data_IF_467306882001
#
_entry.id   IF_467306882001
#
_cell.length_a   1.000
_cell.length_b   1.000
_cell.length_c   1.000
_cell.angle_alpha   90.00
_cell.angle_beta   90.00
_cell.angle_gamma   90.00
#
_symmetry.space_group_name_H-M   'P 1'
#
loop_
_entity.id
_entity.type
_entity.pdbx_description
1 polymer ?
#
# COMPACT_ATOMS: atom_id res chain seq x y z
N UNK A 1 37.51 49.33 -43.85
CA UNK A 1 38.74 48.27 -43.75
C UNK A 1 38.69 47.72 -42.77
N UNK A 2 39.42 46.30 -42.65
CA UNK A 2 39.24 45.60 -43.71
C UNK A 2 40.26 44.51 -43.45
N UNK A 3 39.79 43.89 -42.81
CA UNK A 3 41.34 42.38 -42.01
C UNK A 3 39.81 41.51 -41.98
N UNK A 4 39.69 40.36 -42.03
CA UNK A 4 39.13 38.73 -41.91
C UNK A 4 40.42 37.63 -42.14
N UNK A 5 39.62 37.02 -40.42
CA UNK A 5 40.80 35.91 -40.17
C UNK A 5 39.41 34.50 -40.04
N UNK A 6 39.10 34.18 -41.04
CA UNK A 6 38.33 32.97 -41.07
C UNK A 6 38.98 31.78 -40.82
N UNK A 7 39.03 31.39 -39.40
CA UNK A 7 39.63 30.10 -38.86
C UNK A 7 38.55 29.04 -39.28
N UNK A 8 39.51 27.96 -40.09
CA UNK A 8 38.37 26.68 -40.16
C UNK A 8 38.42 25.70 -39.14
N UNK A 9 37.08 25.46 -38.89
CA UNK A 9 37.12 24.31 -37.74
C UNK A 9 37.34 22.96 -38.10
N UNK A 10 38.30 21.89 -36.84
CA UNK A 10 38.71 21.19 -37.38
C UNK A 10 38.28 20.11 -37.61
N UNK A 11 38.25 18.97 -38.39
CA UNK A 11 37.85 18.46 -39.16
C UNK A 11 37.06 16.78 -37.51
N UNK A 12 35.57 16.66 -37.52
CA UNK A 12 34.88 15.86 -37.23
C UNK A 12 35.87 14.60 -37.35
N UNK A 13 36.17 13.92 -36.11
CA UNK A 13 36.50 12.32 -36.07
C UNK A 13 35.50 11.66 -35.68
N UNK A 14 35.36 10.96 -36.11
CA UNK A 14 33.74 10.33 -36.75
C UNK A 14 34.16 8.68 -35.45
N UNK A 15 34.22 8.88 -34.39
CA UNK A 15 33.80 7.98 -33.02
C UNK A 15 33.82 6.40 -34.07
N UNK A 16 34.52 5.63 -33.31
CA UNK A 16 34.25 4.38 -33.90
C UNK A 16 32.86 3.79 -33.67
N UNK A 17 32.58 2.95 -34.30
CA UNK A 17 31.23 2.20 -34.29
C UNK A 17 31.43 1.17 -32.84
N UNK A 18 30.35 1.47 -31.83
CA UNK A 18 29.90 0.41 -30.92
C UNK A 18 30.23 -0.66 -31.13
N UNK A 19 31.73 -1.40 -31.12
CA UNK A 19 31.62 -3.34 -31.13
C UNK A 19 30.48 -4.01 -30.48
N UNK A 20 29.74 -4.91 -31.79
CA UNK A 20 28.44 -5.49 -31.23
C UNK A 20 28.67 -6.26 -29.63
N UNK A 21 27.66 -6.42 -28.85
CA UNK A 21 27.52 -7.42 -27.70
C UNK A 21 28.23 -8.65 -27.64
N UNK A 22 29.22 -8.98 -26.91
CA UNK A 22 29.57 -10.29 -26.98
C UNK A 22 28.54 -10.89 -27.00
N UNK A 23 27.86 -12.34 -27.59
CA UNK A 23 27.07 -13.19 -26.76
C UNK A 23 27.53 -13.82 -24.99
N UNK A 24 26.55 -14.32 -24.30
CA UNK A 24 26.81 -14.86 -23.10
C UNK A 24 27.51 -16.22 -23.22
N UNK A 25 28.49 -16.36 -22.32
CA UNK A 25 28.93 -17.53 -22.18
C UNK A 25 27.99 -19.02 -22.16
N UNK A 26 28.21 -19.98 -22.95
CA UNK A 26 27.15 -21.03 -23.21
C UNK A 26 27.31 -21.88 -21.44
N UNK A 27 28.51 -21.81 -20.95
CA UNK A 27 28.55 -22.71 -19.59
C UNK A 27 27.86 -22.33 -18.67
N UNK A 28 26.54 -21.59 -18.57
CA UNK A 28 25.52 -20.84 -17.85
C UNK A 28 24.67 -22.00 -17.36
N UNK A 29 25.28 -23.34 -16.57
CA UNK A 29 24.26 -24.43 -16.11
C UNK A 29 23.45 -24.22 -14.87
N UNK A 30 22.36 -24.59 -15.22
CA UNK A 30 21.34 -24.00 -14.62
C UNK A 30 21.33 -23.85 -13.09
N UNK A 31 21.20 -23.31 -12.30
CA UNK A 31 21.75 -22.80 -11.03
C UNK A 31 20.26 -23.43 -10.18
N UNK A 32 20.47 -24.71 -9.82
CA UNK A 32 19.55 -25.61 -9.13
C UNK A 32 19.03 -24.40 -7.62
N UNK A 33 18.00 -24.32 -7.54
CA UNK A 33 17.26 -23.95 -7.14
C UNK A 33 17.39 -24.20 -5.32
N UNK A 34 18.08 -23.19 -4.69
CA UNK A 34 18.85 -23.72 -2.90
C UNK A 34 17.75 -24.59 -2.64
N UNK A 35 17.77 -26.47 -1.89
CA UNK A 35 16.78 -26.66 -0.78
C UNK A 35 16.28 -25.80 0.13
N UNK A 36 14.91 -26.07 0.57
CA UNK A 36 14.56 -25.70 1.36
C UNK A 36 15.43 -25.96 2.82
N UNK A 37 15.92 -24.99 3.18
CA UNK A 37 16.90 -25.15 4.85
C UNK A 37 15.66 -25.93 5.46
N UNK A 38 16.30 -26.87 6.40
CA UNK A 38 15.87 -27.64 7.29
C UNK A 38 15.13 -26.56 8.04
N UNK A 39 13.81 -26.82 8.87
CA UNK A 39 13.20 -25.88 10.13
C UNK A 39 14.42 -25.29 10.87
N UNK A 40 14.52 -24.29 11.20
CA UNK A 40 15.01 -23.49 12.06
C UNK A 40 15.55 -23.96 13.28
N UNK A 41 16.69 -24.42 13.58
CA UNK A 41 17.04 -24.69 15.13
C UNK A 41 15.67 -23.94 15.77
N UNK A 42 15.15 -24.94 16.90
CA UNK A 42 13.73 -24.75 17.93
C UNK A 42 14.27 -23.59 18.59
N UNK A 43 15.81 -23.81 19.46
CA UNK A 43 16.25 -22.53 20.39
C UNK A 43 16.94 -21.49 19.74
N UNK A 44 16.35 -21.00 18.07
CA UNK A 44 17.13 -19.63 17.75
C UNK A 44 15.67 -18.70 18.39
N UNK A 45 15.91 -17.59 17.95
CA UNK A 45 14.67 -16.63 17.78
C UNK A 45 13.77 -17.11 17.21
N UNK A 46 13.55 -17.27 16.08
CA UNK A 46 13.03 -17.51 15.18
C UNK A 46 12.06 -18.94 15.55
N UNK A 47 12.72 -20.07 15.86
CA UNK A 47 11.97 -21.29 16.02
C UNK A 47 11.52 -20.99 17.64
N UNK A 48 11.58 -20.42 18.19
CA UNK A 48 10.79 -20.30 19.77
C UNK A 48 9.40 -19.32 19.04
N UNK A 49 9.31 -18.47 18.55
CA UNK A 49 8.39 -17.66 17.84
C UNK A 49 7.62 -18.54 17.27
N UNK A 50 8.12 -19.71 16.16
CA UNK A 50 7.34 -20.55 15.82
C UNK A 50 6.58 -21.72 16.23
N UNK A 51 7.08 -21.83 17.78
CA UNK A 51 5.99 -22.80 18.11
C UNK A 51 5.23 -21.87 19.22
N UNK A 52 5.49 -20.88 19.52
CA UNK A 52 4.28 -19.71 19.84
C UNK A 52 3.07 -20.01 19.19
N UNK A 53 3.78 -19.59 18.37
CA UNK A 53 2.46 -19.25 17.05
C UNK A 53 1.57 -20.73 16.37
N UNK A 54 2.37 -21.74 15.90
CA UNK A 54 1.81 -22.82 16.03
C UNK A 54 0.59 -23.35 17.41
N UNK A 55 0.91 -22.85 18.37
CA UNK A 55 -0.04 -23.03 19.33
C UNK A 55 -1.26 -22.19 19.45
N UNK A 56 -1.00 -21.00 19.33
CA UNK A 56 -2.01 -20.17 18.54
C UNK A 56 -2.88 -20.43 17.54
N UNK A 57 -2.36 -20.92 16.29
CA UNK A 57 -2.84 -21.37 15.46
C UNK A 57 -4.37 -22.81 15.87
N UNK A 58 -4.17 -23.44 16.51
CA UNK A 58 -4.60 -24.68 16.80
C UNK A 58 -5.72 -24.02 18.03
N UNK A 59 -5.16 -23.34 18.70
CA UNK A 59 -6.52 -22.67 19.41
C UNK A 59 -7.82 -21.57 18.71
N UNK A 60 -7.18 -20.88 17.61
CA UNK A 60 -8.18 -20.32 16.58
C UNK A 60 -8.92 -21.06 15.53
N UNK A 61 -8.32 -22.84 15.43
CA UNK A 61 -9.42 -23.62 15.08
C UNK A 61 -10.36 -24.24 15.89
N UNK A 62 -10.77 -23.76 16.93
CA UNK A 62 -11.40 -24.31 17.42
C UNK A 62 -12.94 -23.04 18.21
N UNK A 63 -12.16 -21.87 17.27
CA UNK A 63 -13.88 -21.19 17.04
C UNK A 63 -14.68 -21.38 16.42
N UNK A 64 -16.24 -21.53 17.49
CA UNK A 64 -17.01 -21.99 16.86
C UNK A 64 -17.75 -20.77 15.40
N UNK A 65 -18.76 -21.49 15.05
CA UNK A 65 -19.26 -21.22 13.48
C UNK A 65 -20.40 -19.70 13.56
N UNK A 66 -20.37 -19.42 14.46
CA UNK A 66 -21.48 -18.28 14.82
C UNK A 66 -20.53 -17.12 15.20
N UNK A 67 -19.58 -17.33 16.04
CA UNK A 67 -18.35 -15.85 16.11
C UNK A 67 -17.98 -15.93 14.34
N UNK A 68 -17.90 -16.59 13.72
CA UNK A 68 -17.01 -16.61 12.72
C UNK A 68 -18.24 -16.18 11.45
N UNK A 69 -19.62 -16.46 11.71
CA UNK A 69 -20.71 -15.63 10.62
C UNK A 69 -20.53 -13.81 10.87
N UNK A 70 -20.34 -13.86 12.93
CA UNK A 70 -20.56 -12.59 13.20
C UNK A 70 -19.04 -11.56 12.39
N UNK A 71 -17.97 -12.38 12.60
CA UNK A 71 -16.74 -11.89 12.01
C UNK A 71 -16.93 -11.34 10.27
N UNK A 72 -17.16 -12.34 10.04
CA UNK A 72 -17.72 -12.14 8.63
C UNK A 72 -17.97 -11.02 7.74
N UNK A 73 -19.96 -10.91 8.51
CA UNK A 73 -20.57 -10.05 8.36
C UNK A 73 -19.70 -8.43 8.31
N UNK A 74 -19.19 -7.90 9.62
CA UNK A 74 -18.43 -6.94 9.88
C UNK A 74 -17.28 -6.60 8.59
N UNK A 75 -16.42 -7.88 9.25
CA UNK A 75 -15.45 -7.82 7.98
C UNK A 75 -15.61 -7.79 6.19
N UNK A 76 -16.41 -7.89 5.95
CA UNK A 76 -17.71 -7.48 4.96
C UNK A 76 -17.57 -6.21 4.63
N UNK A 77 -18.30 -5.73 5.70
CA UNK A 77 -18.71 -4.49 5.53
C UNK A 77 -17.74 -3.42 5.64
N UNK A 78 -16.53 -3.35 6.59
CA UNK A 78 -15.47 -2.91 6.11
C UNK A 78 -14.53 -3.08 4.98
N UNK A 79 -15.00 -3.50 4.19
CA UNK A 79 -13.97 -3.73 2.96
C UNK A 79 -13.64 -5.04 2.67
N UNK A 80 -13.28 -5.87 3.68
CA UNK A 80 -12.45 -6.66 4.04
C UNK A 80 -12.48 -7.83 2.87
N UNK A 81 -13.18 -8.08 1.62
CA UNK A 81 -13.64 -9.03 0.56
C UNK A 81 -12.15 -8.27 -0.49
N UNK A 82 -12.11 -6.74 -0.51
CA UNK A 82 -10.82 -6.34 -1.28
C UNK A 82 -9.41 -7.08 -0.59
N UNK A 83 -9.23 -6.97 0.60
CA UNK A 83 -8.39 -7.56 1.28
C UNK A 83 -7.88 -8.95 1.19
N UNK A 84 -9.29 -9.77 1.10
CA UNK A 84 -9.31 -11.10 0.58
C UNK A 84 -8.70 -11.14 -0.90
N UNK A 85 -9.61 -10.85 -2.02
CA UNK A 85 -8.50 -10.67 -3.21
C UNK A 85 -7.49 -10.16 -3.20
N UNK A 86 -6.56 -9.32 -2.36
CA UNK A 86 -5.24 -8.89 -2.58
C UNK A 86 -4.16 -10.04 -1.68
N UNK A 87 -5.65 -11.03 -0.78
CA UNK A 87 -4.30 -12.01 -0.23
C UNK A 87 -3.94 -13.30 -1.17
N UNK A 88 -4.87 -13.39 -2.23
CA UNK A 88 -4.42 -14.24 -3.04
C UNK A 88 -2.72 -13.74 -3.70
N UNK A 89 -2.21 -12.68 -4.07
CA UNK A 89 -1.36 -12.19 -4.64
C UNK A 89 -0.21 -11.83 -3.34
N UNK A 90 -0.47 -10.91 -2.70
CA UNK A 90 0.15 -10.12 -0.83
C UNK A 90 0.03 -10.63 0.18
N UNK A 91 0.30 -10.36 1.09
CA UNK A 91 0.75 -11.65 1.95
C UNK A 91 1.02 -11.09 3.48
N UNK A 92 0.10 -10.93 4.55
CA UNK A 92 0.62 -10.20 5.82
C UNK A 92 1.38 -11.48 6.78
N UNK A 93 2.03 -10.65 7.78
CA UNK A 93 2.78 -11.61 9.13
C UNK A 93 1.79 -11.67 10.32
N UNK A 94 1.49 -12.03 11.00
CA UNK A 94 0.89 -12.19 12.40
C UNK A 94 1.55 -11.17 13.04
N UNK A 95 0.96 -10.35 14.02
CA UNK A 95 1.46 -8.98 14.86
C UNK A 95 2.53 -9.78 15.82
N UNK A 96 1.74 -10.62 16.94
CA UNK A 96 2.61 -11.66 17.70
C UNK A 96 3.35 -12.15 17.28
N UNK A 97 3.27 -12.80 15.76
CA UNK A 97 4.88 -13.65 15.71
C UNK A 97 6.25 -12.30 15.29
N UNK A 98 5.58 -10.88 14.84
CA UNK A 98 6.56 -9.75 14.88
C UNK A 98 7.17 -9.67 15.97
N UNK A 99 6.33 -9.61 17.39
CA UNK A 99 6.46 -9.27 18.60
C UNK A 99 7.53 -10.21 19.14
N UNK A 100 7.06 -11.72 19.12
CA UNK A 100 7.87 -12.56 19.39
C UNK A 100 9.24 -12.82 19.26
N UNK A 101 9.18 -12.84 17.40
CA UNK A 101 10.72 -12.51 16.88
C UNK A 101 11.21 -11.09 17.39
N UNK A 102 11.15 -10.05 18.00
CA UNK A 102 11.72 -9.10 17.74
C UNK A 102 11.92 -9.32 19.52
N UNK A 103 11.05 -9.90 20.43
CA UNK A 103 11.47 -9.84 22.02
C UNK A 103 12.81 -11.27 21.90
N UNK A 104 12.67 -12.00 20.90
CA UNK A 104 14.09 -13.20 21.56
C UNK A 104 15.39 -12.05 20.68
N UNK A 105 15.02 -10.84 20.50
CA UNK A 105 16.65 -10.72 20.04
C UNK A 105 16.71 -10.69 18.59
N UNK A 106 15.71 -11.44 17.48
CA UNK A 106 15.48 -11.78 16.14
C UNK A 106 15.68 -10.99 15.06
N UNK A 107 15.08 -11.12 14.00
CA UNK A 107 15.04 -10.35 12.62
C UNK A 107 13.92 -11.24 12.12
N UNK A 108 12.90 -10.41 11.12
CA UNK A 108 12.08 -10.83 9.99
C UNK A 108 13.19 -11.93 8.97
N UNK A 109 12.61 -12.86 9.15
CA UNK A 109 13.51 -13.72 7.62
C UNK A 109 13.17 -13.88 6.18
N UNK A 110 13.03 -14.42 5.90
CA UNK A 110 12.55 -13.97 4.46
C UNK A 110 11.24 -14.68 3.95
N UNK A 111 10.77 -14.65 2.18
CA UNK A 111 9.42 -15.25 1.64
C UNK A 111 9.72 -16.87 1.57
N UNK A 112 10.66 -16.93 1.34
CA UNK A 112 11.40 -18.47 1.34
C UNK A 112 12.19 -19.04 2.29
N UNK A 113 11.95 -18.20 4.09
CA UNK A 113 12.63 -18.74 5.26
C UNK A 113 11.36 -18.67 5.95
N UNK A 114 10.66 -17.75 6.18
CA UNK A 114 8.71 -17.90 6.44
C UNK A 114 8.42 -18.95 6.52
N UNK A 115 8.12 -20.21 7.42
CA UNK A 115 7.21 -21.05 7.52
C UNK A 115 5.82 -20.87 7.58
N UNK A 116 4.21 -21.72 7.17
CA UNK A 116 3.34 -21.66 7.02
C UNK A 116 2.84 -21.05 8.25
N UNK A 117 3.05 -21.12 9.46
CA UNK A 117 2.18 -20.64 10.54
C UNK A 117 3.18 -19.49 11.08
N UNK A 118 4.01 -18.88 10.91
CA UNK A 118 4.36 -17.33 11.01
C UNK A 118 3.51 -16.50 10.10
N UNK A 119 3.25 -17.43 8.91
CA UNK A 119 2.74 -16.65 7.75
C UNK A 119 1.42 -16.48 7.52
N UNK A 120 0.97 -15.48 7.10
CA UNK A 120 -0.05 -15.35 5.94
C UNK A 120 0.96 -15.18 4.44
N UNK A 121 1.93 -15.47 4.31
CA UNK A 121 2.54 -16.09 3.01
C UNK A 121 3.57 -15.14 2.01
N UNK A 122 4.15 -14.26 2.47
CA UNK A 122 5.63 -14.02 3.52
C UNK A 122 6.20 -12.74 3.22
N UNK A 123 7.88 -12.63 3.20
CA UNK A 123 8.35 -12.20 4.00
C UNK A 123 9.58 -11.52 3.83
N UNK A 124 10.14 -10.57 4.52
CA UNK A 124 11.88 -10.29 4.37
C UNK A 124 12.15 -9.00 5.08
N UNK A 125 12.61 -8.66 6.29
CA UNK A 125 13.86 -7.62 6.67
C UNK A 125 13.92 -7.62 8.16
N UNK A 126 15.07 -8.00 8.47
CA UNK A 126 16.43 -7.03 9.73
C UNK A 126 15.51 -6.26 11.29
N UNK A 127 15.45 -6.58 12.25
CA UNK A 127 14.53 -6.91 13.63
C UNK A 127 15.19 -5.76 14.27
N UNK A 128 16.25 -4.38 13.94
CA UNK A 128 16.19 -3.25 15.00
C UNK A 128 14.94 -2.35 14.71
N UNK A 129 14.28 -2.11 13.72
CA UNK A 129 13.17 -1.45 13.33
C UNK A 129 11.96 -2.40 14.13
N UNK A 130 11.71 -3.49 14.42
CA UNK A 130 10.91 -4.18 14.54
C UNK A 130 11.28 -4.47 16.68
N UNK A 131 12.24 -4.06 17.16
CA UNK A 131 12.67 -3.42 18.46
C UNK A 131 11.91 -2.51 19.31
N UNK A 132 11.57 -1.54 17.41
CA UNK A 132 11.09 -0.23 18.14
C UNK A 132 9.55 -0.22 17.80
N UNK A 133 9.06 -1.35 16.62
CA UNK A 133 7.40 -1.54 16.21
C UNK A 133 6.67 -2.76 17.35
N UNK A 134 7.50 -3.50 17.60
CA UNK A 134 6.82 -4.52 18.70
C UNK A 134 6.12 -3.72 19.92
N UNK A 135 6.33 -2.81 20.22
CA UNK A 135 5.60 -2.39 21.89
C UNK A 135 4.36 -1.71 21.20
N UNK A 136 4.46 -1.00 19.84
CA UNK A 136 2.96 -1.01 19.01
C UNK A 136 2.27 -1.62 18.56
N UNK A 137 2.77 -2.46 17.95
CA UNK A 137 1.92 -4.02 17.89
C UNK A 137 1.45 -4.38 19.10
N UNK A 138 1.80 -4.84 20.34
CA UNK A 138 1.88 -5.16 21.57
C UNK A 138 0.90 -4.08 22.05
N UNK A 139 0.51 -3.30 21.79
CA UNK A 139 -0.20 -2.04 22.61
C UNK A 139 -1.62 -2.17 21.95
N UNK A 140 -1.49 -2.29 20.34
CA UNK A 140 -2.65 -3.09 18.94
C UNK A 140 -3.19 -4.24 19.34
N UNK A 141 -2.71 -5.27 19.88
CA UNK A 141 -2.62 -6.47 20.51
C UNK A 141 -3.42 -6.59 21.62
N UNK A 142 -3.29 -5.96 22.69
CA UNK A 142 -3.89 -5.86 24.25
C UNK A 142 -5.38 -5.46 23.79
N UNK A 143 -5.95 -4.54 22.53
CA UNK A 143 -7.58 -4.65 22.45
C UNK A 143 -8.10 -5.63 22.09
N UNK A 144 -7.28 -6.45 21.96
CA UNK A 144 -8.17 -7.83 21.40
C UNK A 144 -7.90 -8.76 22.57
N UNK A 145 -6.87 -8.73 23.41
CA UNK A 145 -6.14 -9.70 24.31
C UNK A 145 -7.26 -9.02 25.65
N UNK A 146 -6.99 -8.05 26.14
CA UNK A 146 -7.90 -7.51 27.30
C UNK A 146 -9.24 -7.04 26.99
N UNK A 147 -9.36 -6.26 25.75
CA UNK A 147 -10.55 -6.10 25.15
C UNK A 147 -11.76 -6.86 24.52
N UNK A 148 -11.11 -8.32 24.93
CA UNK A 148 -12.59 -9.42 25.11
C UNK A 148 -13.03 -9.32 26.12
N UNK A 149 -13.59 -8.48 26.59
CA UNK A 149 -14.99 -7.99 27.59
C UNK A 149 -16.46 -8.96 27.23
N UNK A 150 -17.29 -8.80 28.21
CA UNK A 150 -18.43 -9.54 27.91
C UNK A 150 -19.03 -8.99 26.57
N UNK A 151 -18.72 -7.95 26.36
CA UNK A 151 -19.34 -7.65 24.83
C UNK A 151 -19.01 -8.08 23.92
N UNK A 152 -17.38 -8.56 24.04
CA UNK A 152 -17.24 -8.86 22.75
C UNK A 152 -16.26 -10.05 22.95
N UNK A 153 -16.59 -11.57 23.52
CA UNK A 153 -16.17 -12.81 23.98
C UNK A 153 -15.04 -13.56 22.68
N UNK A 154 -15.17 -12.92 21.20
CA UNK A 154 -14.63 -13.28 20.46
C UNK A 154 -13.54 -12.79 20.46
N UNK A 155 -13.01 -11.79 20.72
CA UNK A 155 -11.70 -10.36 20.49
C UNK A 155 -10.51 -11.41 20.92
N UNK A 156 -10.54 -12.24 21.93
CA UNK A 156 -9.79 -13.38 22.33
C UNK A 156 -9.00 -13.79 21.12
N UNK A 157 -9.76 -13.97 19.74
CA UNK A 157 -9.32 -15.01 18.61
C UNK A 157 -9.00 -14.35 17.50
N UNK A 158 -9.24 -12.91 17.79
CA UNK A 158 -8.45 -11.73 16.42
C UNK A 158 -6.94 -11.97 16.75
N UNK A 159 -6.22 -11.25 15.63
CA UNK A 159 -5.07 -10.87 15.38
C UNK A 159 -4.83 -9.82 14.54
N UNK A 160 -3.71 -9.42 14.51
CA UNK A 160 -3.46 -8.74 13.51
C UNK A 160 -2.33 -8.96 12.16
N UNK A 161 -3.13 -9.12 11.15
CA UNK A 161 -2.13 -9.03 10.14
C UNK A 161 -1.21 -8.13 9.81
N UNK A 162 0.17 -8.22 9.70
CA UNK A 162 1.02 -7.17 9.64
C UNK A 162 1.63 -6.81 7.70
N UNK A 163 1.38 -6.16 6.78
CA UNK A 163 1.51 -5.70 5.61
C UNK A 163 2.57 -5.02 5.72
N UNK A 164 3.85 -5.50 5.11
CA UNK A 164 4.94 -4.79 4.78
C UNK A 164 5.81 -5.23 3.63
N UNK A 165 6.04 -4.22 2.44
CA UNK A 165 6.56 -4.38 1.62
C UNK A 165 7.17 -5.87 0.82
N UNK A 166 8.83 -6.08 1.55
CA UNK A 166 9.88 -6.79 1.42
C UNK A 166 9.32 -7.84 2.22
N UNK A 167 8.43 -7.70 3.19
CA UNK A 167 7.98 -8.93 4.19
C UNK A 167 6.41 -9.49 3.53
N UNK A 168 5.88 -8.93 2.23
CA UNK A 168 4.62 -9.28 1.95
C UNK A 168 4.77 -9.96 0.48
N UNK A 169 5.46 -9.80 -0.09
CA UNK A 169 5.87 -9.98 -1.66
C UNK A 169 7.00 -11.19 -1.71
N UNK A 170 7.17 -12.71 -2.67
CA UNK A 170 8.24 -13.45 -3.41
C UNK A 170 9.52 -12.39 -3.55
N UNK A 171 11.01 -12.58 -3.36
CA UNK A 171 12.34 -12.24 -3.30
C UNK A 171 12.46 -13.24 -4.59
N UNK A 172 14.16 -12.53 -4.17
CA UNK A 172 14.90 -12.92 -5.63
C UNK A 172 15.09 -14.17 -5.59
N UNK A 173 15.30 -14.67 -7.08
CA UNK A 173 15.28 -16.53 -7.02
C UNK A 173 13.66 -17.10 -7.46
N UNK A 174 12.93 -15.96 -7.42
CA UNK A 174 11.46 -16.62 -7.54
C UNK A 174 11.53 -17.71 -8.51
N UNK A 175 10.31 -18.35 -8.57
CA UNK A 175 9.87 -19.67 -8.92
C UNK A 175 8.99 -18.70 -10.23
N UNK A 176 8.37 -19.46 -11.09
CA UNK A 176 7.87 -18.46 -12.52
C UNK A 176 6.18 -18.15 -11.52
N UNK A 177 5.38 -19.10 -10.63
CA UNK A 177 4.52 -18.88 -10.25
C UNK A 177 4.52 -17.65 -8.42
N UNK A 178 5.97 -17.53 -8.37
CA UNK A 178 6.61 -16.64 -7.41
C UNK A 178 6.72 -15.65 -8.41
N UNK A 179 7.20 -14.87 -9.79
CA UNK A 179 7.04 -14.17 -10.42
C UNK A 179 5.55 -13.28 -10.64
N UNK A 180 4.82 -14.65 -10.83
CA UNK A 180 2.92 -14.22 -11.29
C UNK A 180 2.63 -13.82 -9.99
N UNK A 181 2.84 -14.48 -8.82
CA UNK A 181 2.83 -13.63 -7.26
C UNK A 181 3.15 -11.95 -6.97
N UNK A 182 4.42 -12.27 -7.21
CA UNK A 182 5.19 -10.74 -7.35
C UNK A 182 4.68 -9.54 -8.23
N UNK A 183 4.25 -9.79 -9.56
CA UNK A 183 3.69 -8.84 -10.07
C UNK A 183 2.48 -8.86 -10.13
N UNK A 184 1.61 -9.63 -9.67
CA UNK A 184 0.18 -9.03 -9.29
C UNK A 184 -0.25 -8.47 -7.99
N UNK A 185 0.36 -8.85 -7.09
CA UNK A 185 1.08 -8.26 -5.72
C UNK A 185 1.95 -6.72 -5.26
N UNK A 186 2.40 -6.62 -6.51
CA UNK A 186 2.82 -5.21 -6.62
C UNK A 186 1.84 -4.63 -7.54
N UNK A 187 0.92 -5.02 -8.66
CA UNK A 187 -0.06 -4.35 -8.74
C UNK A 187 -1.42 -4.05 -8.12
N UNK A 188 -1.50 -4.74 -6.68
CA UNK A 188 -2.45 -4.78 -5.94
C UNK A 188 -1.65 -3.27 -4.57
N UNK A 189 -0.17 -3.13 -4.51
CA UNK A 189 0.00 -2.38 -3.09
C UNK A 189 -0.76 -1.23 -3.07
N UNK A 190 -1.27 -0.35 -4.32
CA UNK A 190 -1.84 0.67 -4.15
C UNK A 190 -3.44 0.15 -3.37
N UNK A 191 -4.34 -0.95 -3.38
CA UNK A 191 -5.05 -1.21 -2.40
C UNK A 191 -4.78 -1.15 -0.93
N UNK A 192 -3.91 -1.58 -0.52
CA UNK A 192 -3.40 -1.71 1.08
C UNK A 192 -3.50 -0.48 1.25
N UNK A 193 -2.37 1.11 0.56
CA UNK A 193 -2.62 1.72 1.01
C UNK A 193 -3.66 3.29 0.86
N UNK A 194 -4.54 2.83 -0.05
CA UNK A 194 -5.78 3.49 -0.17
C UNK A 194 -6.74 2.96 0.66
N UNK A 195 -6.93 1.65 1.03
CA UNK A 195 -7.82 1.24 1.92
C UNK A 195 -8.18 2.18 3.04
N UNK A 196 -9.04 2.33 4.01
CA UNK A 196 -9.64 3.86 4.66
C UNK A 196 -9.69 2.64 5.52
N UNK A 197 -9.65 1.82 6.04
CA UNK A 197 -9.66 0.94 7.43
C UNK A 197 -8.22 0.06 7.74
N UNK A 198 -7.30 0.46 6.84
CA UNK A 198 -6.03 -0.46 7.19
C UNK A 198 -4.99 0.68 7.63
N UNK A 199 -4.60 0.60 8.80
CA UNK A 199 -3.58 1.41 9.28
C UNK A 199 -2.04 1.26 8.65
N UNK A 200 -1.49 2.40 8.77
CA UNK A 200 -0.34 2.79 7.40
C UNK A 200 0.88 2.97 8.80
N UNK A 201 1.67 2.58 8.89
CA UNK A 201 2.85 2.93 10.13
C UNK A 201 4.27 3.03 8.98
N UNK A 202 4.05 4.27 9.03
CA UNK A 202 5.98 5.15 8.25
C UNK A 202 6.64 4.92 9.22
N UNK A 203 7.86 4.22 8.74
CA UNK A 203 9.41 4.13 9.51
C UNK A 203 10.15 5.13 9.43
N UNK A 204 9.10 6.63 9.79
CA UNK A 204 10.51 7.76 9.38
C UNK A 204 11.55 7.76 10.51
N UNK A 205 11.76 7.18 11.12
CA UNK A 205 12.85 6.93 12.49
C UNK A 205 14.16 7.07 11.66
N UNK A 206 15.47 7.63 12.61
CA UNK A 206 16.71 7.50 11.80
C UNK A 206 17.39 5.93 11.99
N UNK A 207 17.61 5.65 10.81
CA UNK A 207 17.72 4.46 10.22
C UNK A 207 19.37 3.97 11.28
N UNK A 208 19.35 2.52 11.86
CA UNK A 208 20.22 2.01 12.28
C UNK A 208 21.43 1.98 12.27
N UNK A 209 22.12 2.43 13.17
CA UNK A 209 23.86 2.82 13.34
C UNK A 209 24.48 1.26 13.24
N UNK A 210 24.16 0.41 13.26
CA UNK A 210 24.92 -0.98 13.71
C UNK A 210 25.04 -1.86 12.39
N UNK A 211 24.86 -1.41 11.06
CA UNK A 211 25.15 -2.49 10.04
C UNK A 211 25.12 -1.04 8.74
N UNK A 212 25.46 -1.72 7.99
CA UNK A 212 25.84 -1.46 6.49
C UNK A 212 24.71 -1.34 5.47
N UNK A 213 23.82 -0.66 5.82
CA UNK A 213 22.60 -0.64 4.87
C UNK A 213 22.84 -0.70 3.25
N UNK A 214 22.34 -0.63 2.15
CA UNK A 214 22.43 -0.29 0.99
C UNK A 214 21.89 0.73 0.31
N UNK A 215 20.22 0.83 0.86
CA UNK A 215 19.67 2.01 0.46
C UNK A 215 19.80 2.97 2.43
N UNK A 216 20.60 4.08 2.17
CA UNK A 216 20.60 4.85 3.64
C UNK A 216 19.66 6.04 3.54
N UNK A 217 19.03 6.28 2.52
CA UNK A 217 18.62 7.58 1.83
C UNK A 217 17.56 7.54 3.73
N UNK A 218 17.28 8.95 4.15
CA UNK A 218 16.05 8.74 4.81
C UNK A 218 14.69 8.61 4.42
N UNK A 219 13.59 8.56 4.85
CA UNK A 219 12.54 7.92 4.61
C UNK A 219 11.71 8.91 3.85
N UNK A 220 11.52 10.18 3.63
CA UNK A 220 11.36 11.19 3.19
C UNK A 220 12.11 11.58 1.03
N UNK A 221 13.21 11.15 1.37
CA UNK A 221 13.95 10.94 0.19
C UNK A 221 13.68 9.84 -0.84
N UNK A 222 12.93 8.64 -0.13
CA UNK A 222 12.79 7.27 -1.19
C UNK A 222 11.31 7.54 -1.53
N UNK A 223 11.52 7.31 -3.17
CA UNK A 223 10.60 7.60 -3.92
C UNK A 223 8.88 7.04 -3.61
N UNK A 224 9.10 5.41 -3.50
CA UNK A 224 8.34 4.20 -2.61
C UNK A 224 8.01 4.93 -1.72
N UNK A 225 8.26 5.68 -0.83
CA UNK A 225 7.82 6.04 0.70
C UNK A 225 7.25 7.08 0.57
N UNK A 226 7.49 8.02 -0.48
CA UNK A 226 6.53 9.41 -0.82
C UNK A 226 5.44 8.74 -1.30
N UNK A 227 5.20 7.88 -2.31
CA UNK A 227 3.95 7.07 -3.07
C UNK A 227 3.19 6.66 -1.81
N UNK A 228 3.69 5.90 -0.61
CA UNK A 228 3.54 5.29 0.15
C UNK A 228 2.26 5.92 1.08
N UNK A 229 3.32 7.39 1.25
CA UNK A 229 2.24 8.54 2.04
C UNK A 229 1.23 8.96 1.49
N UNK A 230 1.39 9.59 -0.20
CA UNK A 230 0.38 9.94 -0.65
C UNK A 230 -0.78 9.23 -1.11
N UNK A 231 -0.45 7.88 -0.93
CA UNK A 231 -1.32 7.17 -1.33
C UNK A 231 -2.20 6.74 -0.01
N UNK A 232 -1.95 6.44 0.74
CA UNK A 232 -2.52 6.54 2.55
C UNK A 232 -3.25 8.33 2.91
N UNK A 233 -2.64 8.95 1.94
CA UNK A 233 -3.09 10.82 2.17
C UNK A 233 -4.40 10.34 1.19
N UNK A 234 -4.96 9.44 0.57
CA UNK A 234 -6.46 9.38 -0.38
C UNK A 234 -7.60 9.16 0.69
N UNK A 235 -8.14 7.88 0.91
CA UNK A 235 -9.34 7.81 1.75
C UNK A 235 -9.01 7.45 3.38
N UNK A 236 -7.84 7.27 4.02
CA UNK A 236 -7.55 6.77 5.43
C UNK A 236 -8.32 7.94 6.33
N UNK A 237 -9.17 7.30 7.27
CA UNK A 237 -9.58 8.10 8.40
C UNK A 237 -8.27 8.94 9.10
N UNK A 238 -8.45 10.14 9.99
CA UNK A 238 -7.52 10.86 10.76
C UNK A 238 -6.71 9.58 11.58
N UNK A 239 -7.45 8.33 12.06
CA UNK A 239 -6.79 7.61 12.83
C UNK A 239 -6.03 6.30 12.49
N UNK A 240 -5.82 6.10 10.80
CA UNK A 240 -5.30 5.61 10.56
C UNK A 240 -4.12 5.55 9.49
N UNK A 241 -3.35 7.04 9.55
CA UNK A 241 -1.86 6.89 9.07
C UNK A 241 -1.05 7.04 9.91
N UNK A 242 -0.10 6.57 10.82
CA UNK A 242 0.79 6.47 11.97
C UNK A 242 1.90 6.86 11.28
N UNK A 243 2.95 7.23 12.38
CA UNK A 243 4.02 7.62 12.24
C UNK A 243 5.08 7.10 13.50
N UNK A 244 5.78 6.41 13.22
CA UNK A 244 6.50 5.61 14.80
C UNK A 244 7.61 6.88 15.16
N UNK A 245 7.64 7.99 14.51
CA UNK A 245 9.25 8.43 15.15
C UNK A 245 8.31 9.35 15.86
N UNK A 246 6.85 9.69 16.30
CA UNK A 246 6.06 9.95 17.44
C UNK A 246 5.96 9.37 18.58
N UNK A 247 6.10 7.66 18.78
CA UNK A 247 5.63 6.92 19.98
C UNK A 247 6.68 7.16 20.78
N UNK A 248 6.40 7.02 21.60
CA UNK A 248 6.85 6.91 23.34
C UNK A 248 6.59 6.05 23.87
N UNK A 249 5.42 5.10 23.44
CA UNK A 249 5.40 3.69 24.33
C UNK A 249 4.06 3.88 24.81
N UNK A 250 2.67 3.12 24.10
CA UNK A 250 1.44 3.25 24.65
C UNK A 250 0.81 1.53 25.46
N UNK A 251 -0.01 2.04 26.24
CA UNK A 251 -0.79 0.73 27.07
C UNK A 251 -2.13 -0.19 25.92
N UNK A 252 -2.70 0.75 25.10
CA UNK A 252 -4.16 0.62 24.13
C UNK A 252 -3.77 1.04 22.65
N UNK A 253 -4.47 0.37 21.87
CA UNK A 253 -5.00 1.40 20.04
C UNK A 253 -5.04 2.67 20.55
N UNK A 254 -5.85 2.86 21.21
CA UNK A 254 -6.49 4.24 21.25
C UNK A 254 -4.75 5.50 21.54
N UNK A 255 -3.85 5.10 22.75
CA UNK A 255 -2.64 5.65 22.83
C UNK A 255 -1.51 5.44 21.77
N UNK A 256 -1.91 4.48 21.05
CA UNK A 256 -1.23 4.24 19.63
C UNK A 256 -1.58 5.42 18.51
N UNK A 257 -2.94 5.70 18.58
CA UNK A 257 -3.53 6.45 17.53
C UNK A 257 -2.94 7.58 17.78
N UNK A 258 -3.29 8.16 19.08
CA UNK A 258 -3.18 9.61 19.71
C UNK A 258 -2.01 9.98 19.41
N UNK A 259 -0.77 9.11 19.66
CA UNK A 259 0.50 9.49 19.75
C UNK A 259 1.10 9.75 18.30
N UNK A 260 0.77 8.21 17.69
CA UNK A 260 1.41 8.21 15.94
C UNK A 260 1.05 8.61 15.27
N UNK A 261 -0.23 8.85 15.59
CA UNK A 261 -1.48 9.99 14.71
C UNK A 261 -0.24 11.17 13.51
N UNK A 262 -0.56 11.09 12.33
CA UNK A 262 0.40 12.34 11.66
C UNK A 262 -0.26 12.74 11.04
N UNK A 263 0.06 14.36 10.59
CA UNK A 263 -0.78 14.93 9.94
C UNK A 263 -1.02 14.22 8.34
N UNK A 264 -2.19 14.02 7.54
CA UNK A 264 -2.65 13.51 6.36
C UNK A 264 -2.84 14.57 5.83
N UNK A 265 -1.76 14.90 4.57
CA UNK A 265 -2.37 15.91 3.40
C UNK A 265 -3.27 15.88 2.91
N UNK A 266 -4.07 16.71 1.68
CA UNK A 266 -5.27 16.15 0.85
C UNK A 266 -4.37 15.44 -0.12
N UNK A 267 -5.40 14.61 -0.87
CA UNK A 267 -4.37 13.76 -1.95
C UNK A 267 -4.68 14.99 -3.45
N UNK A 268 -3.71 15.08 -3.67
CA UNK A 268 -3.55 14.80 -4.71
C UNK A 268 -4.34 14.74 -6.20
N UNK A 269 -4.01 15.22 -7.13
CA UNK A 269 -4.90 14.36 -8.71
C UNK A 269 -3.48 13.59 -9.14
N UNK A 270 -3.84 12.84 -9.82
CA UNK A 270 -2.84 11.93 -10.63
C UNK A 270 -1.75 12.82 -11.00
N UNK A 271 -2.51 14.00 -11.36
CA UNK A 271 -1.14 14.75 -12.59
C UNK A 271 -0.20 15.37 -12.01
N UNK A 272 -1.18 16.02 -10.59
CA UNK A 272 -0.50 16.66 -9.59
C UNK A 272 0.75 16.25 -9.10
N UNK A 273 0.44 14.76 -8.41
CA UNK A 273 1.12 14.02 -7.80
C UNK A 273 1.71 13.63 -9.02
N UNK A 274 2.09 13.28 -9.77
CA UNK A 274 2.87 12.89 -11.21
C UNK A 274 3.74 13.93 -11.52
N UNK A 275 3.61 15.43 -11.49
CA UNK A 275 4.30 16.02 -11.58
C UNK A 275 4.97 16.33 -10.94
N UNK A 276 4.90 16.58 -9.48
CA UNK A 276 5.64 16.48 -8.03
C UNK A 276 6.36 15.42 -7.80
N UNK A 277 6.13 14.35 -8.55
CA UNK A 277 7.08 13.41 -8.56
C UNK A 277 8.04 13.32 -9.40
N UNK A 278 8.28 13.92 -10.45
CA UNK A 278 8.85 14.20 -11.63
C UNK A 278 9.43 15.28 -11.31
N UNK A 279 9.49 15.95 -10.93
CA UNK A 279 10.17 17.35 -10.38
C UNK A 279 11.20 17.25 -9.27
N UNK A 280 10.62 16.53 -7.65
CA UNK A 280 10.94 15.71 -6.79
C UNK A 280 12.39 14.73 -7.48
N UNK A 281 12.14 14.17 -8.59
CA UNK A 281 13.23 13.07 -9.41
C UNK A 281 14.61 14.20 -9.28
N UNK A 282 13.90 15.17 -10.32
CA UNK A 282 15.00 16.24 -11.04
C UNK A 282 15.48 17.14 -10.00
N UNK A 283 15.56 17.38 -9.01
CA UNK A 283 15.40 18.55 -8.40
C UNK A 283 16.89 17.06 -7.15
N UNK A 284 16.62 15.78 -7.25
CA UNK A 284 17.49 14.79 -6.43
C UNK A 284 16.81 15.01 -5.20
N UNK A 285 15.90 15.70 -4.48
CA UNK A 285 15.36 15.26 -3.30
C UNK A 285 14.78 13.99 -2.75
N UNK A 286 14.15 13.31 -3.92
CA UNK A 286 13.35 11.99 -3.92
C UNK A 286 14.40 10.81 -5.03
N UNK A 287 14.67 9.93 -4.93
CA UNK A 287 15.68 8.81 -4.96
C UNK A 287 14.67 7.26 -5.59
N UNK A 288 15.09 6.39 -6.54
CA UNK A 288 14.67 4.99 -6.40
C UNK A 288 15.91 4.35 -6.83
N UNK A 289 15.58 3.15 -6.28
CA UNK A 289 17.19 2.05 -6.39
C UNK A 289 16.47 1.80 -7.92
N UNK A 290 15.46 2.01 -8.41
CA UNK A 290 15.59 1.27 -9.80
C UNK A 290 15.03 2.57 -10.68
N UNK A 291 15.08 3.02 -11.29
CA UNK A 291 14.42 4.73 -12.36
C UNK A 291 12.85 4.62 -12.42
N UNK A 292 13.01 2.91 -12.96
CA UNK A 292 11.96 2.42 -13.28
C UNK A 292 10.41 2.60 -12.87
N UNK A 293 10.86 2.29 -11.39
CA UNK A 293 9.87 2.55 -10.28
C UNK A 293 8.93 3.70 -10.47
N UNK A 294 10.09 4.49 -10.37
CA UNK A 294 8.67 5.96 -10.54
C UNK A 294 8.09 6.22 -10.85
N UNK A 295 8.22 4.92 -12.38
CA UNK A 295 6.79 5.24 -13.53
C UNK A 295 5.12 3.90 -12.89
N UNK A 296 5.93 3.25 -12.48
CA UNK A 296 5.21 2.20 -12.02
C UNK A 296 4.36 3.07 -10.50
N UNK A 297 4.72 3.27 -9.77
CA UNK A 297 4.07 4.09 -8.42
C UNK A 297 3.39 5.70 -8.78
N UNK A 298 3.46 6.18 -9.56
CA UNK A 298 2.57 7.33 -10.63
C UNK A 298 1.65 6.43 -11.63
N UNK A 299 1.70 5.14 -11.53
CA UNK A 299 0.23 4.33 -12.18
C UNK A 299 -0.49 3.59 -11.04
N UNK A 300 0.38 3.06 -9.94
CA UNK A 300 -0.01 2.70 -8.87
C UNK A 300 -1.10 3.71 -8.15
N UNK A 301 -0.47 5.05 -8.00
CA UNK A 301 -1.18 6.17 -7.25
C UNK A 301 -2.63 6.31 -7.95
N UNK A 302 -2.18 6.55 -9.81
CA UNK A 302 -3.50 7.08 -10.44
C UNK A 302 -4.87 5.50 -10.22
N UNK A 303 -4.26 4.12 -10.54
CA UNK A 303 -5.22 3.60 -10.53
C UNK A 303 -5.75 2.94 -8.51
N UNK A 304 -5.20 3.63 -7.81
CA UNK A 304 -5.50 3.67 -6.21
C UNK A 304 -6.44 4.54 -5.97
N UNK A 305 -6.34 5.83 -6.60
CA UNK A 305 -6.77 7.30 -6.60
C UNK A 305 -8.55 7.23 -7.81
N UNK A 306 -8.73 6.54 -8.42
CA UNK A 306 -9.70 6.08 -9.34
C UNK A 306 -10.53 5.13 -8.74
N UNK A 307 -9.69 3.94 -8.33
CA UNK A 307 -10.69 2.64 -7.88
C UNK A 307 -11.14 3.03 -6.38
N UNK A 308 -10.41 3.99 -5.82
CA UNK A 308 -11.10 4.60 -4.22
C UNK A 308 -12.09 5.39 -4.75
N UNK A 309 -12.33 6.10 -5.76
CA UNK A 309 -13.10 7.21 -5.76
C UNK A 309 -14.62 6.34 -6.35
N UNK A 310 -14.03 5.43 -7.64
CA UNK A 310 -15.55 5.05 -8.41
C UNK A 310 -16.18 3.87 -7.35
N UNK A 311 -15.50 2.90 -6.40
CA UNK A 311 -15.67 2.06 -5.80
C UNK A 311 -15.56 2.11 -4.18
N UNK A 312 -16.44 3.44 -3.72
CA UNK A 312 -15.91 3.66 -2.25
C UNK A 312 -16.83 2.57 -1.30
N UNK A 313 -18.36 2.57 -1.94
CA UNK A 313 -19.17 1.56 -1.38
C UNK A 313 -18.47 0.31 -1.05
N UNK A 314 -17.50 -0.27 -1.82
CA UNK A 314 -17.38 -1.40 -1.84
C UNK A 314 -15.68 -1.51 -0.80
N UNK A 315 -15.56 -0.61 -0.33
CA UNK A 315 -14.82 -0.64 1.00
C UNK A 315 -15.01 0.28 2.16
N UNK A 316 -16.78 0.18 2.17
CA UNK A 316 -17.35 0.68 3.31
C UNK A 316 -18.65 0.88 3.10
N UNK A 317 -19.83 0.15 4.00
CA UNK A 317 -20.87 0.29 3.94
C UNK A 317 -21.70 1.53 3.34
N UNK A 318 -21.23 2.70 3.88
CA UNK A 318 -21.50 4.06 3.67
C UNK A 318 -20.96 4.44 2.52
N UNK A 319 -19.76 4.58 2.00
CA UNK A 319 -19.23 4.79 1.29
C UNK A 319 -18.48 6.24 1.35
N UNK A 320 -18.38 6.81 2.74
CA UNK A 320 -18.32 7.74 3.22
C UNK A 320 -16.72 8.22 3.40
N UNK A 321 -15.76 8.81 2.78
CA UNK A 321 -14.56 9.58 2.41
C UNK A 321 -14.64 10.44 3.89
N UNK A 322 -13.76 10.03 4.52
CA UNK A 322 -13.61 11.21 5.57
C UNK A 322 -12.44 12.17 5.90
N UNK A 323 -12.36 12.88 6.02
CA UNK A 323 -11.35 14.13 6.23
C UNK A 323 -11.63 15.27 7.24
N UNK A 324 -12.28 14.52 8.38
CA UNK A 324 -12.58 15.76 9.50
C UNK A 324 -10.87 15.51 10.25
N UNK A 325 -11.01 16.65 10.95
CA UNK A 325 -9.39 16.55 12.12
C UNK A 325 -8.55 16.44 11.20
N UNK A 326 -8.00 17.04 10.13
CA UNK A 326 -6.92 16.89 9.61
C UNK A 326 -5.84 18.69 9.28
N UNK A 327 -6.18 19.12 9.97
CA UNK A 327 -5.77 20.35 10.07
C UNK A 327 -4.83 21.48 8.97
N UNK A 328 -6.04 21.19 7.84
CA UNK A 328 -5.96 21.63 6.55
C UNK A 328 -6.04 22.99 6.63
N UNK A 329 -4.83 23.17 5.60
CA UNK A 329 -4.78 25.29 5.67
C UNK A 329 -5.95 25.43 4.26
N UNK A 330 -5.97 27.25 4.16
CA UNK A 330 -6.85 27.04 2.88
C UNK A 330 -5.58 26.71 1.48
N UNK A 331 -4.12 26.86 1.38
CA UNK A 331 -3.56 26.18 0.72
C UNK A 331 -3.88 24.88 0.23
N UNK A 332 -4.17 23.90 1.30
CA UNK A 332 -4.69 22.26 1.34
C UNK A 332 -5.95 22.15 1.05
N UNK A 333 -6.52 22.89 1.04
CA UNK A 333 -8.54 22.97 0.22
C UNK A 333 -7.77 22.88 -1.48
N UNK A 334 -7.24 24.31 -1.76
CA UNK A 334 -7.24 24.43 -3.53
C UNK A 334 -5.95 23.25 -3.83
N UNK A 335 -5.12 22.06 -3.41
CA UNK A 335 -4.99 20.65 -3.83
C UNK A 335 -5.80 19.82 -3.69
N UNK A 336 -7.04 19.80 -2.68
CA UNK A 336 -7.96 19.06 -2.80
C UNK A 336 -9.01 19.15 -3.29
N UNK A 337 -9.40 20.57 -4.07
CA UNK A 337 -10.28 21.16 -5.23
C UNK A 337 -10.23 20.86 -6.50
N UNK A 338 -8.61 20.64 -6.75
CA UNK A 338 -8.41 20.15 -7.97
C UNK A 338 -8.06 18.12 -8.31
N UNK A 339 -8.02 17.81 -6.50
CA UNK A 339 -8.51 16.26 -6.73
C UNK A 339 -9.56 15.72 -7.30
N UNK A 340 -10.51 16.86 -6.55
CA UNK A 340 -12.05 16.51 -6.67
C UNK A 340 -12.58 16.98 -8.27
N UNK A 341 -11.85 17.88 -8.94
CA UNK A 341 -12.09 18.23 -10.08
C UNK A 341 -11.50 17.08 -10.76
N UNK A 342 -10.74 16.89 -10.43
CA UNK A 342 -10.01 15.24 -11.33
C UNK A 342 -10.78 14.09 -10.93
N UNK A 343 -11.13 14.00 -10.13
CA UNK A 343 -12.80 12.77 -9.83
C UNK A 343 -14.08 13.17 -10.56
N UNK A 344 -14.21 14.63 -11.06
CA UNK A 344 -15.46 14.73 -11.87
C UNK A 344 -14.96 14.85 -13.35
N UNK A 345 -14.08 15.00 -13.70
CA UNK A 345 -13.54 14.67 -15.26
C UNK A 345 -12.79 12.94 -15.65
N UNK A 346 -12.57 12.14 -14.68
CA UNK A 346 -12.13 11.24 -14.69
C UNK A 346 -12.17 10.27 -14.08
N UNK A 347 -13.20 10.14 -13.20
CA UNK A 347 -13.81 8.82 -12.83
C UNK A 347 -15.34 8.55 -13.13
N UNK A 348 -15.28 7.01 -13.50
CA UNK A 348 -16.70 6.44 -13.95
C UNK A 348 -17.76 6.08 -12.17
N UNK A 349 -18.25 7.39 -11.43
CA UNK A 349 -18.97 7.20 -10.89
C UNK A 349 -20.11 6.28 -10.46
N UNK A 350 -20.43 5.38 -10.05
CA UNK A 350 -21.65 4.17 -9.73
C UNK A 350 -22.72 5.49 -9.07
N UNK A 351 -21.86 6.02 -8.13
CA UNK A 351 -22.51 6.81 -6.78
C UNK A 351 -21.56 7.60 -6.42
N UNK A 352 -21.82 8.87 -6.52
CA UNK A 352 -21.20 9.95 -4.99
C UNK A 352 -20.99 9.66 -3.93
N UNK A 353 -19.31 8.98 -3.55
CA UNK A 353 -19.15 8.99 -2.39
C UNK A 353 -19.55 10.39 -1.28
N UNK A 354 -20.05 9.94 -0.23
CA UNK A 354 -20.38 10.99 0.59
C UNK A 354 -18.76 11.40 1.03
N UNK A 355 -18.39 12.73 0.83
CA UNK A 355 -17.32 13.11 1.42
C UNK A 355 -17.42 13.87 2.61
N UNK A 356 -17.32 13.36 3.78
CA UNK A 356 -17.26 14.25 5.20
C UNK A 356 -15.96 15.01 5.62
N UNK A 357 -16.29 15.99 5.15
CA UNK A 357 -14.96 17.68 5.42
C UNK A 357 -15.65 18.17 6.84
N UNK A 358 -14.75 18.29 8.19
CA UNK A 358 -15.03 19.12 9.11
C UNK A 358 -13.23 19.81 9.90
N UNK A 359 -12.75 20.72 9.26
CA UNK A 359 -11.63 21.29 9.69
C UNK A 359 -11.76 21.85 11.29
N UNK A 360 -10.85 22.03 11.76
CA UNK A 360 -10.80 22.95 13.19
C UNK A 360 -10.11 24.05 12.73
N UNK A 361 -9.86 24.20 11.40
CA UNK A 361 -9.38 25.91 11.29
C UNK A 361 -10.55 26.46 10.72
N UNK A 362 -10.85 28.00 10.86
CA UNK A 362 -11.74 29.05 10.10
C UNK A 362 -11.23 28.92 8.77
N UNK A 363 -11.87 27.90 7.96
CA UNK A 363 -11.70 28.29 6.09
C UNK A 363 -12.21 29.83 6.28
N UNK A 364 -12.17 30.31 4.81
CA UNK A 364 -12.86 31.61 4.32
C UNK A 364 -13.88 30.68 3.45
N UNK A 365 -15.00 31.43 3.54
CA UNK A 365 -16.31 30.82 3.10
C UNK A 365 -16.30 30.49 1.29
N UNK A 366 -15.40 31.78 1.26
CA UNK A 366 -15.43 31.11 -0.74
C UNK A 366 -14.64 29.86 -0.79
N UNK A 367 -13.63 29.59 0.13
CA UNK A 367 -12.66 28.11 -0.54
C UNK A 367 -13.62 26.97 -0.21
N UNK A 368 -14.19 27.06 0.52
CA UNK A 368 -15.62 26.38 0.89
C UNK A 368 -16.93 26.04 -0.04
N UNK A 369 -17.22 26.89 -0.59
CA UNK A 369 -18.08 27.34 -1.35
C UNK A 369 -17.61 27.34 -2.88
N UNK A 370 -15.97 26.78 -3.08
CA UNK A 370 -15.44 26.40 -4.08
C UNK A 370 -15.88 24.62 -4.41
N UNK A 371 -15.35 23.94 -3.24
CA UNK A 371 -15.10 22.25 -3.20
C UNK A 371 -17.15 21.68 -2.77
N UNK A 372 -17.81 22.64 -2.59
CA UNK A 372 -18.99 22.24 -2.49
C UNK A 372 -19.66 22.59 -3.62
N UNK A 373 -19.24 23.11 -4.71
CA UNK A 373 -19.78 23.65 -6.34
C UNK A 373 -18.94 22.32 -7.12
N UNK A 374 -17.91 22.26 -6.90
CA UNK A 374 -17.43 20.78 -7.57
C UNK A 374 -18.18 19.59 -7.28
N UNK A 375 -18.75 19.29 -5.75
CA UNK A 375 -19.30 17.89 -5.43
C UNK A 375 -20.88 18.65 -6.31
N UNK A 376 -20.87 19.91 -6.27
CA UNK A 376 -22.60 19.69 -6.67
C UNK A 376 -22.64 19.96 -8.05
N UNK A 377 -22.12 19.62 -8.55
CA UNK A 377 -21.36 19.77 -10.13
C UNK A 377 -21.49 18.17 -10.71
N UNK A 378 -21.41 17.54 -9.61
CA UNK A 378 -21.45 15.91 -10.05
C UNK A 378 -22.84 15.45 -9.86
N UNK A 379 -24.00 16.00 -8.92
CA UNK A 379 -25.27 15.87 -9.04
C UNK A 379 -25.99 16.60 -9.32
N UNK A 380 -25.52 17.55 -10.40
CA UNK A 380 -26.10 17.83 -11.34
C UNK A 380 -25.99 16.96 -12.64
N UNK A 381 -24.69 16.33 -12.83
CA UNK A 381 -24.82 15.69 -14.28
C UNK A 381 -24.38 14.55 -13.82
N UNK A 382 -24.98 13.66 -13.04
CA UNK A 382 -25.05 11.82 -13.07
C UNK A 382 -24.81 11.63 -14.63
N UNK A 383 -23.68 10.53 -13.89
CA UNK A 383 -23.16 9.73 -14.90
C UNK A 383 -24.22 9.18 -15.75
N UNK A 384 -24.26 8.28 -16.84
CA UNK A 384 -25.54 7.88 -17.65
C UNK A 384 -26.33 6.77 -16.66
N UNK A 385 -26.94 6.72 -16.43
CA UNK A 385 -27.64 5.99 -15.26
C UNK A 385 -28.01 4.45 -15.93
N UNK A 386 -26.94 3.56 -15.65
CA UNK A 386 -26.72 2.23 -15.90
C UNK A 386 -28.03 1.85 -15.11
N UNK A 387 -29.01 1.02 -15.92
CA UNK A 387 -30.63 0.99 -14.85
C UNK A 387 -30.07 -0.47 -14.33
N UNK A 388 -29.69 -0.53 -13.41
CA UNK A 388 -29.76 -1.42 -12.24
C UNK A 388 -30.87 -2.10 -11.92
N UNK A 389 -31.44 -2.61 -12.95
CA UNK A 389 -33.09 -3.34 -13.01
C UNK A 389 -33.20 -4.23 -11.76
N UNK A 390 -34.38 -3.78 -10.84
CA UNK A 390 -34.73 -4.80 -9.88
C UNK A 390 -35.37 -5.94 -9.97
N UNK A 391 -34.56 -6.70 -10.95
CA UNK A 391 -34.87 -8.03 -11.51
C UNK A 391 -34.51 -9.03 -10.30
N UNK A 392 -35.11 -8.61 -9.01
CA UNK A 392 -35.31 -10.42 -8.37
C UNK A 392 -36.17 -11.04 -9.02
N UNK A 393 -35.89 -12.55 -8.93
CA UNK A 393 -36.57 -13.57 -8.94
C UNK A 393 -37.07 -13.40 -11.16
N UNK A 394 -35.93 -14.30 -11.44
CA UNK A 394 -36.08 -14.90 -12.79
C UNK A 394 -34.72 -15.63 -13.38
N UNK A 395 -35.14 -17.24 -13.57
CA UNK A 395 -33.91 -17.92 -13.99
C UNK A 395 -34.09 -17.08 -15.64
N UNK A 396 -33.00 -16.81 -16.04
CA UNK A 396 -32.57 -16.90 -18.11
C UNK A 396 -31.32 -16.34 -18.17
N UNK A 397 -30.80 -18.20 -18.47
CA UNK A 397 -29.17 -17.78 -18.98
C UNK A 397 -28.61 -17.28 -20.42
N UNK A 398 -28.72 -15.70 -20.49
CA UNK A 398 -27.59 -15.40 -21.94
C UNK A 398 -27.21 -14.51 -21.29
N UNK A 399 -25.69 -14.83 -21.68
CA UNK A 399 -24.74 -13.91 -21.61
C UNK A 399 -24.13 -13.06 -22.74
N UNK A 400 -24.34 -11.51 -22.67
CA UNK A 400 -24.38 -10.38 -23.65
C UNK A 400 -22.79 -10.41 -22.98
N UNK A 401 -21.77 -10.46 -23.88
CA UNK A 401 -20.10 -9.91 -23.54
C UNK A 401 -20.15 -8.83 -24.03
N UNK A 402 -20.05 -7.69 -23.38
CA UNK A 402 -19.48 -6.70 -23.34
C UNK A 402 -18.42 -5.94 -23.59
N UNK A 403 -17.27 -5.71 -24.78
CA UNK A 403 -16.40 -5.70 -25.05
C UNK A 403 -15.05 -4.44 -24.63
N UNK A 404 -14.79 -4.21 -23.37
CA UNK A 404 -14.01 -3.45 -22.49
C UNK A 404 -12.46 -3.27 -23.80
N UNK A 405 -12.46 -3.02 -24.94
CA UNK A 405 -11.30 -3.89 -25.87
C UNK A 405 -9.92 -2.64 -25.70
N UNK A 406 -9.99 -1.18 -24.84
CA UNK A 406 -8.89 -0.78 -24.54
C UNK A 406 -8.80 -0.30 -23.43
N UNK A 407 -9.40 -1.22 -22.01
CA UNK A 407 -8.67 -1.28 -20.72
C UNK A 407 -8.14 -2.37 -20.62
N UNK A 408 -8.19 -3.09 -21.55
CA UNK A 408 -7.54 -4.99 -22.08
C UNK A 408 -5.77 -3.94 -22.58
N UNK A 409 -6.11 -3.29 -23.58
CA UNK A 409 -4.76 -2.70 -24.04
C UNK A 409 -3.94 -2.19 -23.14
N UNK A 410 -4.45 -1.23 -22.70
CA UNK A 410 -3.60 -0.86 -21.62
C UNK A 410 -3.13 -1.26 -20.12
N UNK A 411 -3.85 -2.60 -19.58
CA UNK A 411 -3.43 -3.06 -18.86
C UNK A 411 -2.11 -4.51 -19.52
N UNK A 412 -2.34 -4.56 -21.14
CA UNK A 412 -1.44 -5.81 -21.37
C UNK A 412 -0.39 -4.43 -22.04
N UNK A 413 -0.47 -3.52 -22.06
CA UNK A 413 1.08 -2.28 -22.18
C UNK A 413 1.77 -2.25 -21.06
N UNK A 414 1.31 -2.52 -19.22
CA UNK A 414 1.95 -2.61 -18.64
C UNK A 414 2.02 -3.90 -18.02
N UNK A 415 1.27 -4.89 -18.55
CA UNK A 415 1.92 -6.24 -18.72
C UNK A 415 3.02 -6.45 -19.33
N UNK A 416 3.46 -5.70 -20.41
CA UNK A 416 4.44 -5.60 -21.25
C UNK A 416 5.65 -5.10 -20.88
N UNK A 417 5.58 -4.17 -20.18
CA UNK A 417 7.11 -3.08 -19.29
C UNK A 417 6.87 -4.32 -17.93
N UNK A 418 6.11 -4.97 -17.64
CA UNK A 418 6.52 -5.46 -16.08
C UNK A 418 6.94 -6.88 -16.38
N UNK A 419 7.11 -7.17 -17.72
CA UNK A 419 7.41 -8.83 -18.28
C UNK A 419 9.38 -8.46 -18.76
N UNK A 420 9.96 -7.88 -18.69
CA UNK A 420 11.45 -7.44 -18.77
C UNK A 420 11.99 -6.73 -17.61
#
# INVERSE_FOLDING_TARGET
MGCGCSRAAPPHESAPDPAPPRPPPADSAPIRPPRPRAPSDPDSPLGRALLLQRSRLQAALAVDAEAQARVSHVWAEYGGRRVEEALDCVSLVDGRFYADVAEFGGAPPRWEELPREGMITAETLLGEQMRRVAPLLRAVLAEYEEGASAANPHARHGTIGVMQDFCSLPQDNRTHDGVLRFQRGLLSMNMWYTHPWIPVLKLTTPLPSARRYTNRLPYERRGWCFFEAQASGIAKGSTALWDIAHFRGAKDLMQVIRQCQSGRKPPMSPDVFRAAMESAIADGRLKFTVMRDAYTVVELYRIGFVTIFERAYEFQAKGSINYNGLDWTSDDLLVFQEAMAYVGRHCKLQRIPDICWAGAGTFSEVSEARVYRVLASWNAHPGPKHALSEKRDGRDSSSSSVSTTGERAEAQAIRRQLTI
#
